data_IF_884421873925
#
_entry.id   IF_884421873925
#
_cell.length_a   1.000
_cell.length_b   1.000
_cell.length_c   1.000
_cell.angle_alpha   90.00
_cell.angle_beta   90.00
_cell.angle_gamma   90.00
#
_symmetry.space_group_name_H-M   'P 1'
#
loop_
_entity.id
_entity.type
_entity.pdbx_description
1 polymer ?
#
# COMPACT_ATOMS: atom_id res chain seq x y z
N UNK A 1 55.41 -21.80 4.41
CA UNK A 1 54.65 -21.20 5.16
C UNK A 1 55.53 -19.77 4.30
N UNK A 2 55.44 -18.95 3.69
CA UNK A 2 53.96 -18.28 3.45
C UNK A 2 53.66 -17.85 2.01
N UNK A 3 52.27 -18.14 1.62
CA UNK A 3 51.42 -17.25 0.30
C UNK A 3 51.74 -15.76 0.40
N UNK A 4 51.66 -15.40 -0.55
CA UNK A 4 51.39 -13.59 0.01
C UNK A 4 50.12 -13.51 -0.79
N UNK A 5 49.09 -12.65 0.17
CA UNK A 5 48.11 -12.44 -0.09
C UNK A 5 47.68 -11.47 -1.30
N UNK A 6 46.70 -12.38 -2.11
CA UNK A 6 46.37 -11.79 -3.57
C UNK A 6 45.56 -10.27 -3.23
N UNK A 7 46.25 -9.35 -3.50
CA UNK A 7 45.61 -7.64 -3.67
C UNK A 7 44.80 -8.47 -4.94
N UNK A 8 42.94 -7.47 -4.22
CA UNK A 8 42.20 -7.71 -5.38
C UNK A 8 42.18 -6.60 -6.31
N UNK A 9 42.76 -7.13 -7.63
CA UNK A 9 43.08 -5.98 -9.16
C UNK A 9 41.68 -5.59 -9.29
N UNK A 10 41.68 -4.39 -8.83
CA UNK A 10 40.64 -3.65 -9.43
C UNK A 10 38.78 -2.82 -8.50
N UNK A 11 39.02 -2.26 -7.96
CA UNK A 11 38.13 -1.70 -6.96
C UNK A 11 36.49 -1.05 -8.10
N UNK A 12 36.90 -0.99 -9.82
CA UNK A 12 36.21 0.06 -10.17
C UNK A 12 35.19 -1.46 -10.26
N UNK A 13 35.53 -2.55 -10.58
CA UNK A 13 34.35 -3.49 -11.28
C UNK A 13 33.47 -4.15 -10.45
N UNK A 14 33.97 -3.94 -9.06
CA UNK A 14 32.59 -4.03 -7.99
C UNK A 14 31.59 -2.92 -7.72
N UNK A 15 31.85 -1.78 -8.15
CA UNK A 15 31.39 -0.84 -8.45
C UNK A 15 30.25 -0.88 -9.88
N UNK A 16 30.78 -1.11 -10.56
CA UNK A 16 29.35 -1.25 -11.69
C UNK A 16 28.93 -2.34 -11.59
N UNK A 17 28.72 -3.45 -10.54
CA UNK A 17 28.22 -4.33 -9.84
C UNK A 17 26.79 -3.80 -9.79
N UNK A 18 26.70 -2.87 -9.12
CA UNK A 18 25.95 -2.61 -8.05
C UNK A 18 25.04 -1.52 -8.78
N UNK A 19 25.66 -1.09 -10.06
CA UNK A 19 24.82 0.24 -10.59
C UNK A 19 24.69 -0.56 -11.96
N UNK A 20 23.81 -1.87 -12.31
CA UNK A 20 23.46 -2.86 -13.35
C UNK A 20 21.94 -2.09 -13.19
N UNK A 21 21.39 -1.52 -13.98
CA UNK A 21 19.82 -0.93 -14.18
C UNK A 21 18.73 -2.07 -13.98
N UNK A 22 18.37 -2.58 -12.94
CA UNK A 22 16.89 -2.96 -13.00
C UNK A 22 16.08 -2.48 -13.73
N UNK A 23 15.68 -3.73 -15.12
CA UNK A 23 14.82 -3.21 -15.92
C UNK A 23 13.32 -3.08 -15.22
N UNK A 24 12.50 -1.72 -15.32
CA UNK A 24 11.39 -1.61 -14.62
C UNK A 24 10.55 -2.76 -15.00
N UNK A 25 9.88 -3.89 -14.86
CA UNK A 25 8.82 -3.89 -15.59
C UNK A 25 7.78 -3.06 -15.62
N UNK A 26 6.78 -3.34 -16.74
CA UNK A 26 5.66 -2.58 -16.89
C UNK A 26 5.08 -2.50 -15.88
N UNK A 27 3.95 -1.64 -16.27
CA UNK A 27 3.13 -1.18 -14.85
C UNK A 27 1.92 -2.96 -15.17
N UNK A 28 1.59 -3.49 -14.37
CA UNK A 28 0.37 -4.10 -14.50
C UNK A 28 -0.49 -3.48 -15.40
N UNK A 29 -1.57 -3.93 -16.42
CA UNK A 29 -2.69 -3.53 -16.94
C UNK A 29 -3.84 -2.90 -15.51
N UNK A 30 -4.77 -1.72 -15.47
CA UNK A 30 -5.22 -1.55 -14.40
C UNK A 30 -6.15 -2.36 -14.42
N UNK A 31 -6.67 -3.02 -13.34
CA UNK A 31 -7.00 -3.63 -12.78
C UNK A 31 -8.48 -3.24 -12.86
N UNK A 32 -9.86 -3.81 -14.17
CA UNK A 32 -10.83 -3.24 -13.97
C UNK A 32 -10.84 -3.67 -12.47
N UNK A 33 -12.11 -2.76 -12.15
CA UNK A 33 -12.57 -3.42 -10.40
C UNK A 33 -13.19 -4.73 -10.49
N UNK A 34 -13.50 -5.67 -10.53
CA UNK A 34 -14.25 -6.75 -10.76
C UNK A 34 -15.77 -5.86 -9.77
N UNK A 35 -16.49 -6.36 -10.63
CA UNK A 35 -18.01 -5.20 -10.61
C UNK A 35 -18.79 -7.07 -9.10
N UNK A 36 -17.72 -7.57 -8.38
CA UNK A 36 -18.78 -8.29 -7.43
C UNK A 36 -19.19 -7.39 -5.95
N UNK A 37 -20.61 -7.75 -6.00
CA UNK A 37 -21.08 -7.01 -4.99
C UNK A 37 -20.66 -7.38 -3.86
N UNK A 38 -19.91 -5.98 -3.46
CA UNK A 38 -19.69 -6.40 -1.95
C UNK A 38 -17.96 -5.49 -2.52
N UNK A 39 -16.71 -4.96 -3.17
CA UNK A 39 -15.88 -4.54 -3.27
C UNK A 39 -15.66 -3.81 -2.93
N UNK A 40 -15.04 -3.30 -1.69
CA UNK A 40 -14.50 -1.99 -1.51
C UNK A 40 -13.30 -1.13 -2.25
N UNK A 41 -13.99 -0.25 -2.39
CA UNK A 41 -12.99 0.61 -3.35
C UNK A 41 -12.14 1.73 -2.30
N UNK A 42 -10.70 1.84 -2.49
CA UNK A 42 -9.84 2.71 -1.70
C UNK A 42 -9.88 4.13 -2.59
N UNK A 43 -10.36 5.07 -1.67
CA UNK A 43 -10.78 6.58 -2.11
C UNK A 43 -10.40 7.71 -1.43
N UNK A 44 -9.72 8.56 -1.50
CA UNK A 44 -9.00 9.46 -0.87
C UNK A 44 -10.40 10.48 -0.50
N UNK A 45 -10.72 10.44 0.79
CA UNK A 45 -12.09 11.13 1.10
C UNK A 45 -11.38 11.89 2.63
N UNK A 46 -11.73 13.32 2.64
CA UNK A 46 -11.82 14.14 3.69
C UNK A 46 -12.37 13.99 4.93
N UNK A 47 -12.12 13.42 6.51
CA UNK A 47 -13.21 12.99 7.29
C UNK A 47 -12.30 14.61 8.65
N UNK A 48 -14.01 14.44 9.17
CA UNK A 48 -13.06 15.87 10.64
C UNK A 48 -12.28 15.00 11.73
N UNK A 49 -11.48 15.97 12.15
CA UNK A 49 -10.78 15.29 13.47
C UNK A 49 -11.35 14.62 14.72
N UNK A 50 -12.61 15.26 15.03
CA UNK A 50 -13.18 15.00 15.73
C UNK A 50 -13.59 13.31 15.75
N UNK A 51 -14.41 13.17 14.35
CA UNK A 51 -14.71 11.84 13.94
C UNK A 51 -13.93 10.73 13.43
N UNK A 52 -13.03 10.76 13.34
CA UNK A 52 -11.71 10.06 12.96
C UNK A 52 -11.30 9.62 14.39
N UNK A 53 -10.97 10.70 15.70
CA UNK A 53 -10.83 10.50 16.82
C UNK A 53 -11.26 9.29 17.31
N UNK A 54 -12.94 9.80 17.39
CA UNK A 54 -13.86 8.91 17.96
C UNK A 54 -14.25 6.96 17.42
N UNK A 55 -13.68 7.41 16.05
CA UNK A 55 -13.65 5.74 15.57
C UNK A 55 -12.18 5.04 16.06
N UNK A 56 -11.06 5.66 16.13
CA UNK A 56 -9.61 5.53 16.19
C UNK A 56 -9.96 5.25 17.53
N UNK A 57 -10.47 5.41 18.66
CA UNK A 57 -10.50 5.52 20.13
C UNK A 57 -11.23 3.50 20.37
N UNK A 58 -11.32 3.17 19.72
CA UNK A 58 -12.60 2.07 19.56
C UNK A 58 -11.36 0.99 19.29
N UNK A 59 -10.26 0.95 18.38
CA UNK A 59 -8.97 0.04 18.01
C UNK A 59 -9.05 0.11 16.61
N UNK A 60 -8.20 -1.32 16.65
CA UNK A 60 -8.69 -1.84 14.84
C UNK A 60 -9.70 -2.09 14.44
N UNK A 61 -9.86 -1.75 12.77
CA UNK A 61 -10.72 -1.63 12.67
C UNK A 61 -12.00 -0.70 12.92
N UNK A 62 -10.92 0.53 12.93
CA UNK A 62 -11.82 1.66 12.78
C UNK A 62 -12.37 2.15 11.41
N UNK A 63 -11.94 2.08 10.21
CA UNK A 63 -11.77 2.19 9.00
C UNK A 63 -13.24 1.00 8.77
N UNK A 64 -13.51 0.17 8.93
CA UNK A 64 -14.25 -0.45 9.16
C UNK A 64 -15.71 -0.15 9.68
N UNK A 65 -15.74 -0.09 11.09
CA UNK A 65 -16.81 0.96 11.81
C UNK A 65 -17.38 2.08 10.78
N UNK A 66 -16.42 3.01 10.37
CA UNK A 66 -16.60 4.14 9.86
C UNK A 66 -17.72 3.65 8.56
N UNK A 67 -17.11 2.25 7.92
CA UNK A 67 -18.25 2.05 6.46
C UNK A 67 -19.03 1.64 6.75
N UNK A 68 -19.50 0.25 8.16
CA UNK A 68 -20.35 0.18 8.61
C UNK A 68 -21.77 1.46 8.73
N UNK A 69 -21.20 2.57 9.30
CA UNK A 69 -22.30 2.79 9.89
C UNK A 69 -22.50 3.81 8.56
N UNK A 70 -21.66 4.15 7.24
CA UNK A 70 -22.01 4.98 6.19
C UNK A 70 -23.22 3.70 5.62
N UNK A 71 -23.00 2.63 5.69
CA UNK A 71 -23.87 1.63 5.30
C UNK A 71 -25.36 1.78 5.82
N UNK A 72 -25.13 1.88 7.28
CA UNK A 72 -26.42 2.35 7.60
C UNK A 72 -27.10 3.09 7.17
N UNK A 73 -26.76 4.41 7.17
CA UNK A 73 -27.15 5.61 6.68
C UNK A 73 -27.72 5.31 5.57
N UNK A 74 -27.15 5.08 4.34
CA UNK A 74 -27.53 4.17 3.44
C UNK A 74 -28.89 3.92 3.11
N UNK A 75 -28.86 2.89 3.64
CA UNK A 75 -30.09 1.67 3.69
C UNK A 75 -30.87 2.81 4.49
N UNK A 76 -31.26 3.37 5.63
CA UNK A 76 -32.27 3.64 6.20
C UNK A 76 -32.32 5.06 5.24
N UNK A 77 -31.24 5.56 4.59
CA UNK A 77 -32.10 6.43 3.66
C UNK A 77 -32.84 5.72 2.40
N UNK A 78 -32.81 4.90 1.68
CA UNK A 78 -32.92 4.08 1.09
C UNK A 78 -34.77 3.16 1.39
N UNK A 79 -34.88 3.27 3.03
CA UNK A 79 -36.10 2.81 3.46
C UNK A 79 -37.24 4.27 3.32
N UNK A 80 -37.01 5.31 3.36
CA UNK A 80 -37.89 6.55 3.86
C UNK A 80 -37.99 6.75 2.17
#
# INVERSE_FOLDING_TARGET
>A
MATPPRRPTNPMDAAEAVFKPVKKAAPPPPREPSAAPNVRELVSIRIDRGVLEHFQEDGPGWQDRINDALRELVAAKTRG
#
